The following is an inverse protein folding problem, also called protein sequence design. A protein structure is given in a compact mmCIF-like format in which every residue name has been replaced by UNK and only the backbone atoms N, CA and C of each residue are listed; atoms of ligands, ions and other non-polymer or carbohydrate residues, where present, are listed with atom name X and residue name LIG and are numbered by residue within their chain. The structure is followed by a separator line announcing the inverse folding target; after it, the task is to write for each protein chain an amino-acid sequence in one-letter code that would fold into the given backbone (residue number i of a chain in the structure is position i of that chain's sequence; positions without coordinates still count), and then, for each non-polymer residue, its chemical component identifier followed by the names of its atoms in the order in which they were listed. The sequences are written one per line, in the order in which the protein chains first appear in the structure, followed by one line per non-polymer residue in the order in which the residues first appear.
data_IF_200821729272
#
_entry.id   IF_200821729272
#
_cell.length_a   1.000
_cell.length_b   1.000
_cell.length_c   1.000
_cell.angle_alpha   90.00
_cell.angle_beta   90.00
_cell.angle_gamma   90.00
#
_symmetry.space_group_name_H-M   'P 1'
#
loop_
_entity.id
_entity.type
_entity.pdbx_description
1 polymer ?
#
# COMPACT_ATOMS: atom_id res chain seq x y z
N UNK A 1 -0.86 20.65 12.29
CA UNK A 1 -2.07 21.13 11.55
C UNK A 1 -2.47 20.02 10.67
N UNK A 2 -3.66 19.39 10.69
CA UNK A 2 -3.19 18.04 9.15
C UNK A 2 -3.59 18.57 7.77
N UNK A 3 -3.12 17.88 7.31
CA UNK A 3 -3.15 18.39 5.73
C UNK A 3 -3.19 16.51 5.03
N UNK A 4 -4.29 16.54 4.45
CA UNK A 4 -4.25 14.48 4.07
C UNK A 4 -6.16 14.71 3.94
N UNK A 5 -6.22 13.41 2.94
CA UNK A 5 -7.40 13.00 2.71
C UNK A 5 -8.21 12.01 4.50
N UNK A 6 -9.33 11.58 4.71
CA UNK A 6 -10.02 11.48 5.71
C UNK A 6 -11.44 10.52 4.81
N UNK A 7 -11.29 9.12 4.67
CA UNK A 7 -12.42 8.50 4.41
C UNK A 7 -12.74 7.67 5.83
N UNK A 8 -13.87 7.97 6.07
CA UNK A 8 -14.46 6.97 7.16
C UNK A 8 -15.90 6.72 7.41
N UNK A 9 -16.64 6.18 8.01
CA UNK A 9 -18.10 5.98 8.27
C UNK A 9 -18.79 6.19 9.62
N UNK A 10 -19.57 6.89 9.14
CA UNK A 10 -20.31 7.02 10.74
C UNK A 10 -22.35 6.49 10.69
N UNK A 11 -22.85 6.91 11.17
CA UNK A 11 -24.54 6.21 11.25
C UNK A 11 -25.07 6.85 10.06
N UNK A 12 -24.92 8.04 9.12
CA UNK A 12 -25.30 8.30 8.09
C UNK A 12 -24.43 6.90 6.68
N UNK A 13 -23.66 6.81 6.86
CA UNK A 13 -22.82 6.20 5.71
C UNK A 13 -21.70 6.73 5.64
N UNK A 14 -21.11 6.02 4.61
CA UNK A 14 -19.70 6.40 4.30
C UNK A 14 -19.12 7.51 3.86
N UNK A 15 -18.05 8.62 4.12
CA UNK A 15 -18.05 9.91 3.47
C UNK A 15 -16.37 10.23 3.34
N UNK A 16 -16.01 10.96 2.29
CA UNK A 16 -14.34 11.84 1.74
C UNK A 16 -14.62 13.05 2.47
N UNK A 17 -13.96 13.16 2.84
CA UNK A 17 -13.42 14.30 3.12
C UNK A 17 -11.80 14.82 3.55
N UNK A 18 -11.47 16.11 3.28
CA UNK A 18 -10.42 16.95 3.76
C UNK A 18 -9.66 17.53 4.85
N UNK A 19 -8.56 17.47 4.93
CA UNK A 19 -8.18 18.65 5.83
C UNK A 19 -6.94 18.97 5.16
N UNK A 20 -7.08 20.66 5.00
CA UNK A 20 -5.89 21.25 4.63
C UNK A 20 -5.73 22.26 5.77
N UNK A 21 -5.27 22.46 6.61
CA UNK A 21 -5.31 22.93 7.90
C UNK A 21 -6.69 22.97 8.70
N UNK A 22 -8.12 23.63 7.68
CA UNK A 22 -9.30 23.47 8.31
C UNK A 22 -10.27 21.82 7.73
N UNK A 23 -11.15 21.50 8.30
CA UNK A 23 -11.92 20.86 7.07
C UNK A 23 -12.95 21.07 6.45
N UNK A 24 -12.81 19.97 5.59
CA UNK A 24 -13.68 20.45 4.09
C UNK A 24 -14.46 18.95 3.87
N UNK A 25 -15.46 19.11 3.73
CA UNK A 25 -16.23 17.47 3.57
C UNK A 25 -16.65 17.97 1.45
N UNK A 26 -16.28 16.73 0.45
CA UNK A 26 -16.19 16.48 -0.34
C UNK A 26 -17.58 15.29 -0.67
N UNK A 27 -17.57 14.62 -0.71
CA UNK A 27 -18.37 13.28 -0.57
C UNK A 27 -18.37 12.63 0.02
N UNK A 28 -20.19 12.00 -0.43
CA UNK A 28 -20.51 10.76 0.69
C UNK A 28 -21.75 10.15 0.15
N UNK A 29 -22.07 8.89 0.63
CA UNK A 29 -22.85 7.34 0.19
C UNK A 29 -23.38 7.08 1.69
N UNK A 30 -24.67 6.83 1.31
CA UNK A 30 -25.37 6.09 2.41
C UNK A 30 -25.12 4.70 2.48
N UNK A 31 -24.96 3.87 3.61
CA UNK A 31 -24.86 2.49 4.20
C UNK A 31 -25.98 2.18 4.51
N UNK A 32 -26.51 0.73 4.55
CA UNK A 32 -27.64 0.51 5.90
C UNK A 32 -26.86 -0.65 6.64
N UNK A 33 -27.20 -0.12 7.92
CA UNK A 33 -26.48 -0.28 9.12
C UNK A 33 -25.40 0.15 9.04
N UNK A 34 -24.59 0.79 9.26
CA UNK A 34 -23.13 1.19 9.25
C UNK A 34 -22.21 0.83 10.54
N UNK A 35 -22.86 1.04 11.35
CA UNK A 35 -22.13 0.62 12.90
C UNK A 35 -22.55 -0.10 13.47
N UNK A 36 -21.59 -0.62 14.33
CA UNK A 36 -22.19 -1.47 15.54
C UNK A 36 -21.52 -3.13 14.60
N UNK A 37 -21.12 -2.73 13.91
CA UNK A 37 -20.78 -4.21 12.55
C UNK A 37 -19.62 -4.04 12.07
N UNK A 38 -18.80 -5.25 11.44
CA UNK A 38 -17.33 -5.26 11.18
C UNK A 38 -17.64 -4.70 9.78
N UNK A 39 -16.78 -3.29 9.21
CA UNK A 39 -17.28 -2.72 7.86
C UNK A 39 -15.81 -3.17 7.01
N UNK A 40 -15.68 -3.81 5.97
CA UNK A 40 -14.60 -3.89 5.33
C UNK A 40 -14.10 -2.76 4.20
N UNK A 41 -13.38 -1.51 4.54
CA UNK A 41 -13.30 -0.63 3.69
C UNK A 41 -12.10 -0.97 3.05
N UNK A 42 -11.83 -0.34 1.57
CA UNK A 42 -10.69 -0.05 0.63
C UNK A 42 -10.86 1.56 -0.02
N UNK A 43 -10.12 1.38 -0.41
CA UNK A 43 -9.14 3.46 -0.31
C UNK A 43 -8.35 2.60 -1.31
N UNK A 44 -8.64 3.06 -2.75
CA UNK A 44 -7.52 3.38 -3.72
C UNK A 44 -7.23 5.06 -4.64
N UNK A 45 -6.43 5.01 -4.07
CA UNK A 45 -5.61 6.53 -4.59
C UNK A 45 -4.88 6.53 -5.60
N UNK A 46 -5.44 6.89 -7.00
CA UNK A 46 -4.29 7.39 -8.17
C UNK A 46 -4.44 8.88 -8.52
N UNK A 47 -3.47 9.20 -8.52
CA UNK A 47 -3.18 10.94 -8.36
C UNK A 47 -4.11 11.86 -7.86
N UNK A 48 -4.83 12.02 -8.12
CA UNK A 48 -6.05 13.00 -7.57
C UNK A 48 -7.41 12.15 -7.75
N UNK A 49 -7.71 11.06 -7.94
CA UNK A 49 -8.43 10.12 -7.92
C UNK A 49 -8.61 9.44 -6.73
N UNK A 50 -10.09 9.47 -6.09
CA UNK A 50 -9.95 8.41 -4.46
C UNK A 50 -11.37 7.78 -4.80
N UNK A 51 -11.08 6.39 -4.94
CA UNK A 51 -11.98 5.56 -4.95
C UNK A 51 -11.79 4.61 -3.53
N UNK A 52 -13.60 4.83 -2.84
CA UNK A 52 -13.44 3.74 -1.89
C UNK A 52 -14.47 2.82 -1.84
N UNK A 53 -14.69 2.13 -1.40
CA UNK A 53 -15.18 0.47 -1.50
C UNK A 53 -15.23 0.47 0.37
N UNK A 54 -16.76 -0.33 -0.10
CA UNK A 54 -17.38 -0.78 1.62
C UNK A 54 -17.78 -1.77 0.93
N UNK A 55 -18.13 -3.08 2.15
CA UNK A 55 -18.83 -4.10 2.08
C UNK A 55 -18.47 -5.09 0.68
N UNK A 56 -18.69 -5.35 -0.08
CA UNK A 56 -18.32 -6.39 -1.25
C UNK A 56 -16.88 -5.95 -1.87
N UNK A 57 -16.25 -4.77 -2.15
CA UNK A 57 -15.20 -4.63 -2.43
C UNK A 57 -14.93 -4.62 -3.56
N UNK A 58 -16.32 -4.84 -4.81
CA UNK A 58 -16.47 -4.82 -6.08
C UNK A 58 -16.83 -3.40 -6.88
N UNK A 59 -17.83 -2.63 -6.04
CA UNK A 59 -18.28 -1.53 -6.47
C UNK A 59 -18.11 -0.05 -5.73
N UNK A 60 -17.19 0.49 -6.52
CA UNK A 60 -16.99 2.08 -5.02
C UNK A 60 -18.12 2.51 -4.89
N UNK A 61 -18.13 2.78 -3.40
CA UNK A 61 -19.43 3.39 -3.07
C UNK A 61 -19.08 5.22 -2.80
N UNK A 62 -17.63 5.40 -3.22
CA UNK A 62 -17.59 6.84 -3.80
C UNK A 62 -16.42 7.06 -5.01
N UNK A 63 -16.59 7.79 -6.01
CA UNK A 63 -15.37 7.50 -7.12
C UNK A 63 -15.17 9.47 -7.02
N UNK A 64 -14.08 9.75 -6.49
CA UNK A 64 -14.24 11.44 -6.29
C UNK A 64 -12.72 11.41 -6.89
N UNK A 65 -12.63 12.74 -7.74
CA UNK A 65 -11.47 13.55 -8.51
C UNK A 65 -11.46 15.26 -7.80
N UNK A 66 -9.78 14.94 -7.38
CA UNK A 66 -9.79 16.21 -6.60
C UNK A 66 -9.11 17.15 -7.33
N UNK A 67 -10.21 17.90 -8.32
CA UNK A 67 -9.70 19.27 -9.38
C UNK A 67 -8.60 19.89 -8.56
N UNK A 68 -8.92 20.20 -7.55
CA UNK A 68 -8.04 21.84 -6.69
C UNK A 68 -6.50 21.41 -6.93
N UNK A 69 -6.38 22.60 -7.12
CA UNK A 69 -4.81 23.50 -6.52
C UNK A 69 -4.10 22.72 -5.60
N UNK A 70 -5.07 22.64 -4.50
CA UNK A 70 -4.51 21.84 -2.99
C UNK A 70 -4.49 20.25 -2.85
N UNK A 71 -4.71 19.20 -4.62
CA UNK A 71 -4.82 18.15 -4.26
C UNK A 71 -3.54 17.39 -3.48
N UNK A 72 -3.66 16.68 -2.55
CA UNK A 72 -2.18 16.03 -2.31
C UNK A 72 -2.40 14.72 -2.84
N UNK A 73 -1.06 14.50 -3.35
CA UNK A 73 -0.65 12.81 -4.56
C UNK A 73 0.22 12.09 -3.85
N UNK A 74 1.11 12.76 -2.20
CA UNK A 74 1.49 12.19 -1.60
C UNK A 74 1.72 12.38 -0.16
N UNK A 75 1.85 11.14 0.95
CA UNK A 75 1.35 11.32 2.30
C UNK A 75 1.55 9.88 2.96
N UNK A 76 1.49 10.19 4.11
CA UNK A 76 1.66 9.16 4.59
C UNK A 76 -0.09 8.33 5.25
N UNK A 77 -0.33 7.24 5.18
CA UNK A 77 -1.20 6.22 5.39
C UNK A 77 -1.72 6.50 7.41
N UNK A 78 -2.70 6.21 7.56
CA UNK A 78 -2.98 6.36 9.21
C UNK A 78 -4.73 5.94 9.43
N UNK A 79 -5.09 5.69 10.65
CA UNK A 79 -6.11 5.34 11.20
C UNK A 79 -6.97 6.40 12.22
N UNK A 80 -7.67 6.62 12.37
CA UNK A 80 -8.48 7.69 12.99
C UNK A 80 -9.80 7.91 13.42
N UNK A 81 -9.83 7.82 14.92
CA UNK A 81 -11.88 7.56 15.64
C UNK A 81 -11.51 9.15 15.82
N UNK A 82 -12.79 9.74 16.12
CA UNK A 82 -13.16 10.85 16.60
C UNK A 82 -14.66 10.77 17.64
N UNK A 83 -14.70 10.87 18.80
CA UNK A 83 -15.43 10.80 19.32
C UNK A 83 -16.73 9.24 19.38
N UNK A 84 -15.65 8.16 19.32
CA UNK A 84 -16.20 7.12 19.45
C UNK A 84 -15.27 6.49 19.81
N UNK A 85 -15.50 4.89 19.90
CA UNK A 85 -14.97 3.25 20.38
C UNK A 85 -14.70 2.84 19.16
N UNK A 86 -13.33 3.00 18.57
CA UNK A 86 -13.39 2.26 17.01
C UNK A 86 -12.30 1.10 17.58
N UNK A 87 -12.40 0.39 16.48
CA UNK A 87 -11.39 -1.26 16.26
C UNK A 87 -11.17 -1.19 15.14
N UNK A 88 -10.07 -1.60 14.88
CA UNK A 88 -9.33 -1.36 13.88
C UNK A 88 -8.55 -2.83 13.54
N UNK A 89 -8.58 -3.35 12.61
CA UNK A 89 -7.61 -4.56 12.25
C UNK A 89 -7.71 -4.79 11.11
N UNK A 90 -6.73 -6.30 10.42
CA UNK A 90 -6.12 -6.37 8.80
C UNK A 90 -5.96 -4.96 8.03
N UNK A 91 -5.33 -4.11 8.82
CA UNK A 91 -5.10 -2.90 8.23
C UNK A 91 -3.54 -3.23 7.09
N UNK A 92 -3.87 -3.25 5.89
CA UNK A 92 -2.97 -3.44 4.91
C UNK A 92 -2.83 -2.05 3.75
N UNK A 93 -1.67 -2.01 3.21
CA UNK A 93 -1.11 -0.63 2.59
C UNK A 93 -0.24 -1.31 1.45
N UNK A 94 -0.40 -0.91 0.21
CA UNK A 94 0.07 -1.58 -1.24
C UNK A 94 0.15 -0.04 -2.48
N UNK A 95 0.81 -0.51 -3.08
CA UNK A 95 1.01 0.46 -4.21
C UNK A 95 0.18 -0.28 -5.49
N UNK A 96 -0.46 0.70 -6.26
CA UNK A 96 -1.24 0.10 -6.80
C UNK A 96 -0.25 -0.42 -8.10
N UNK A 97 0.61 -0.17 -8.55
CA UNK A 97 1.84 -0.93 -9.63
C UNK A 97 3.05 -1.20 -8.59
N UNK A 98 2.97 -2.24 -7.83
CA UNK A 98 4.07 -2.61 -7.10
C UNK A 98 5.59 -3.02 -8.04
N UNK A 99 6.40 -2.58 -7.69
CA UNK A 99 7.60 -2.98 -8.68
C UNK A 99 8.57 -3.05 -8.06
N UNK A 100 10.00 -3.40 -8.36
CA UNK A 100 11.05 -3.82 -8.15
C UNK A 100 11.86 -2.53 -7.27
N UNK A 101 11.23 -1.16 -7.86
CA UNK A 101 11.82 0.07 -7.48
C UNK A 101 11.11 0.68 -5.93
N UNK A 102 10.30 0.00 -5.64
CA UNK A 102 9.56 -0.02 -4.11
C UNK A 102 10.77 -0.51 -3.11
N UNK A 103 11.25 -1.96 -3.26
CA UNK A 103 11.94 -3.01 -2.92
C UNK A 103 13.66 -2.20 -2.80
N UNK A 104 14.07 -1.52 -3.32
CA UNK A 104 15.39 -0.67 -4.31
C UNK A 104 15.17 0.05 -2.83
N UNK A 105 13.74 1.16 -3.00
CA UNK A 105 13.82 1.95 -2.14
C UNK A 105 14.23 1.92 -0.39
N UNK A 106 12.93 0.19 -0.21
CA UNK A 106 13.31 0.30 1.23
C UNK A 106 14.94 -0.55 1.44
N UNK A 107 15.56 -0.55 0.39
CA UNK A 107 16.55 -1.27 0.69
C UNK A 107 18.05 -0.36 0.91
N UNK A 108 17.98 0.92 0.09
CA UNK A 108 19.05 2.10 0.05
C UNK A 108 18.71 2.92 1.38
N UNK A 109 17.32 3.24 2.27
CA UNK A 109 16.62 3.46 3.51
C UNK A 109 17.47 2.46 4.55
N UNK A 110 17.99 1.58 4.56
CA UNK A 110 18.46 0.34 5.12
C UNK A 110 19.58 -0.23 4.97
N UNK A 111 20.16 0.55 4.25
CA UNK A 111 21.89 0.00 3.40
C UNK A 111 23.11 -0.35 5.17
N UNK A 112 22.57 0.74 5.50
CA UNK A 112 23.76 0.66 6.66
C UNK A 112 23.09 -0.56 7.48
N UNK A 113 22.16 -1.33 8.10
CA UNK A 113 21.71 -2.46 8.71
C UNK A 113 22.37 -3.68 8.36
N UNK A 114 23.02 -3.46 6.74
CA UNK A 114 23.24 -4.84 5.95
C UNK A 114 24.73 -4.84 5.54
N UNK A 115 25.13 -6.32 5.59
CA UNK A 115 26.68 -6.04 5.23
C UNK A 115 26.55 -5.85 3.59
N UNK A 116 27.71 -5.02 3.10
CA UNK A 116 27.37 -4.60 1.34
C UNK A 116 27.33 -5.61 0.86
N UNK A 117 27.72 -6.81 0.93
CA UNK A 117 27.83 -7.92 -0.33
C UNK A 117 26.89 -8.15 -0.33
N UNK A 118 25.94 -8.46 0.97
CA UNK A 118 24.30 -8.75 1.24
C UNK A 118 23.80 -7.97 0.47
N UNK A 119 23.45 -6.59 0.47
CA UNK A 119 22.55 -5.39 0.24
C UNK A 119 22.90 -5.30 -1.40
N UNK A 120 24.15 -5.67 -1.79
CA UNK A 120 24.33 -5.92 -3.10
C UNK A 120 23.95 -7.01 -3.93
N UNK A 121 23.76 -8.14 -3.09
CA UNK A 121 23.13 -9.24 -3.76
C UNK A 121 21.72 -9.21 -3.89
N UNK A 122 21.23 -8.50 -3.11
CA UNK A 122 19.75 -8.51 -3.14
C UNK A 122 19.71 -7.27 -4.34
N UNK A 123 20.14 -6.22 -4.45
CA UNK A 123 20.06 -5.38 -5.14
C UNK A 123 20.51 -5.28 -7.14
N UNK A 124 21.26 -6.21 -7.05
CA UNK A 124 21.69 -7.25 -8.51
C UNK A 124 20.26 -8.08 -9.03
N UNK A 125 20.30 -8.85 -7.85
CA UNK A 125 18.94 -9.44 -8.34
C UNK A 125 17.44 -8.75 -8.67
N UNK A 126 17.12 -7.77 -8.07
CA UNK A 126 16.09 -6.95 -8.22
C UNK A 126 16.43 -6.25 -9.32
N UNK A 127 17.31 -6.13 -9.59
CA UNK A 127 17.82 -4.68 -10.61
C UNK A 127 17.82 -5.56 -12.17
N UNK A 128 17.80 -7.15 -11.82
CA UNK A 128 17.63 -7.87 -13.15
C UNK A 128 15.92 -8.08 -13.52
N UNK A 129 15.54 -8.20 -12.72
CA UNK A 129 13.75 -8.19 -12.66
C UNK A 129 13.47 -7.13 -12.82
N UNK A 130 13.55 -6.27 -12.41
CA UNK A 130 13.26 -4.24 -13.07
C UNK A 130 13.51 -4.91 -14.83
N UNK A 131 14.32 -5.32 -15.23
CA UNK A 131 14.47 -5.39 -16.56
C UNK A 131 13.30 -6.36 -17.54
N UNK A 132 12.77 -7.29 -16.50
CA UNK A 132 11.71 -8.26 -16.55
C UNK A 132 10.67 -7.56 -17.17
N UNK A 133 10.17 -6.45 -15.88
CA UNK A 133 9.39 -5.63 -15.59
C UNK A 133 8.87 -4.77 -16.87
N UNK A 134 10.55 -3.77 -17.47
CA UNK A 134 10.21 -2.94 -18.27
C UNK A 134 10.01 -3.51 -19.52
N UNK A 135 10.03 -4.95 -19.35
CA UNK A 135 9.54 -5.81 -21.19
C UNK A 135 8.44 -6.43 -20.95
N UNK A 136 7.12 -6.36 -19.92
CA UNK A 136 6.09 -6.61 -19.86
C UNK A 136 5.96 -8.30 -19.25
N UNK A 137 7.37 -8.92 -19.42
CA UNK A 137 7.26 -10.16 -19.20
C UNK A 137 7.04 -10.62 -17.71
N UNK A 138 5.75 -11.28 -17.36
CA UNK A 138 5.12 -11.44 -16.59
C UNK A 138 5.57 -12.61 -15.97
N UNK A 139 5.52 -13.89 -16.57
CA UNK A 139 5.87 -15.02 -16.26
C UNK A 139 7.59 -15.02 -15.65
N UNK A 140 8.36 -14.02 -16.20
CA UNK A 140 10.06 -13.89 -16.29
C UNK A 140 9.86 -13.14 -14.83
N UNK A 141 8.48 -12.22 -14.96
CA UNK A 141 9.16 -11.66 -13.39
C UNK A 141 8.26 -12.28 -12.18
N UNK A 142 7.38 -12.79 -12.15
CA UNK A 142 6.93 -13.92 -11.30
C UNK A 142 7.98 -14.96 -10.81
N UNK A 143 8.76 -15.80 -11.33
CA UNK A 143 9.83 -16.68 -11.26
C UNK A 143 10.74 -16.06 -10.96
N UNK A 144 11.33 -14.76 -11.14
CA UNK A 144 12.89 -14.58 -10.36
C UNK A 144 12.46 -13.36 -9.29
N UNK A 145 10.50 -12.79 -9.00
CA UNK A 145 10.35 -12.90 -7.41
C UNK A 145 10.90 -13.89 -6.34
N UNK A 146 9.58 -14.88 -7.14
CA UNK A 146 9.78 -16.15 -6.35
C UNK A 146 11.49 -16.87 -6.09
N UNK A 147 12.50 -16.90 -6.57
CA UNK A 147 13.83 -17.16 -6.30
C UNK A 147 14.39 -15.84 -5.29
N UNK A 148 13.52 -14.85 -5.73
CA UNK A 148 14.12 -13.59 -4.57
C UNK A 148 13.53 -13.62 -3.40
N UNK A 149 12.56 -14.40 -3.13
CA UNK A 149 11.79 -15.04 -1.72
C UNK A 149 12.77 -15.86 -1.12
N UNK A 150 12.97 -17.29 -1.74
CA UNK A 150 14.27 -17.53 -1.59
C UNK A 150 15.68 -17.01 -1.11
N UNK A 151 15.86 -16.09 -1.56
CA UNK A 151 16.73 -15.42 -1.29
C UNK A 151 16.86 -14.37 0.12
N UNK A 152 15.83 -14.27 0.33
CA UNK A 152 15.27 -13.46 1.62
C UNK A 152 15.20 -14.61 2.50
N UNK A 153 14.52 -15.12 2.64
CA UNK A 153 14.39 -16.41 3.55
C UNK A 153 16.15 -17.09 4.07
N UNK A 154 16.87 -17.38 3.02
CA UNK A 154 18.52 -17.24 3.17
C UNK A 154 18.87 -16.33 3.87
N UNK A 155 18.75 -15.37 3.67
CA UNK A 155 19.15 -13.75 4.28
C UNK A 155 18.50 -13.92 5.76
N UNK A 156 17.52 -14.37 6.37
CA UNK A 156 16.99 -14.39 7.45
C UNK A 156 17.19 -15.93 8.37
N UNK A 157 17.86 -16.72 7.57
CA UNK A 157 18.25 -18.05 8.24
C UNK A 157 19.52 -17.87 8.91
N UNK A 158 20.14 -16.70 8.03
CA UNK A 158 21.84 -16.98 8.01
C UNK A 158 21.98 -15.43 9.30
N UNK A 159 20.80 -15.51 9.75
CA UNK A 159 21.06 -13.81 10.17
C UNK A 159 21.60 -12.38 10.11
N UNK A 160 21.55 -12.71 8.30
CA UNK A 160 21.93 -11.50 7.93
C UNK A 160 20.96 -10.28 7.43
N UNK A 161 19.95 -10.62 7.77
CA UNK A 161 18.84 -9.28 7.94
C UNK A 161 18.18 -9.74 8.85
N UNK A 162 17.29 -7.97 9.68
CA UNK A 162 16.71 -8.30 10.78
C UNK A 162 15.32 -8.88 10.19
N UNK A 163 14.63 -9.81 11.39
CA UNK A 163 13.11 -9.90 11.07
C UNK A 163 12.32 -9.04 10.59
N UNK A 164 12.19 -7.56 10.79
CA UNK A 164 11.82 -6.60 10.34
C UNK A 164 11.73 -6.11 9.24
N UNK A 165 13.08 -6.38 8.87
CA UNK A 165 12.87 -5.84 7.60
C UNK A 165 13.09 -6.90 6.26
N UNK A 166 13.05 -8.16 6.72
CA UNK A 166 12.78 -9.37 6.15
C UNK A 166 11.18 -9.34 5.73
N UNK A 167 10.18 -8.84 6.80
CA UNK A 167 8.85 -9.02 6.92
C UNK A 167 8.30 -7.72 6.17
N UNK A 168 9.02 -7.01 5.82
CA UNK A 168 8.83 -5.24 5.15
C UNK A 168 9.27 -6.34 3.45
N UNK A 169 10.21 -6.54 3.41
CA UNK A 169 10.90 -6.77 1.74
C UNK A 169 10.03 -8.16 1.49
N UNK A 170 9.56 -9.35 2.15
CA UNK A 170 8.84 -10.16 1.76
C UNK A 170 7.21 -9.90 1.33
N UNK A 171 6.84 -8.71 2.50
CA UNK A 171 5.01 -8.27 2.59
C UNK A 171 5.37 -7.47 0.55
N UNK A 172 6.37 -6.99 0.69
CA UNK A 172 6.02 -6.19 -0.79
C UNK A 172 6.25 -6.81 -1.95
N UNK A 173 7.25 -8.13 -1.90
CA UNK A 173 7.41 -8.76 -3.03
C UNK A 173 6.43 -10.09 -3.24
N UNK A 174 5.69 -10.01 -2.70
CA UNK A 174 4.45 -11.00 -2.37
C UNK A 174 3.44 -10.42 -3.02
N UNK A 175 3.67 -8.94 -3.33
CA UNK A 175 2.39 -7.77 -3.35
C UNK A 175 2.78 -7.38 -4.94
N UNK A 176 4.17 -7.53 -5.21
CA UNK A 176 4.89 -7.56 -6.65
C UNK A 176 4.21 -8.91 -7.44
N UNK A 177 4.69 -9.94 -6.65
CA UNK A 177 4.03 -11.04 -7.36
C UNK A 177 2.47 -11.73 -7.70
N UNK A 178 1.25 -10.94 -6.67
CA UNK A 178 0.14 -11.30 -6.87
C UNK A 178 -0.02 -10.00 -7.98
N UNK A 179 0.10 -8.64 -8.17
CA UNK A 179 0.17 -7.65 -9.22
C UNK A 179 0.72 -8.08 -10.35
N UNK A 180 1.55 -8.97 -10.98
CA UNK A 180 1.86 -9.92 -11.89
C UNK A 180 1.10 -10.72 -12.52
N UNK A 181 0.50 -11.60 -11.13
CA UNK A 181 -0.34 -12.81 -11.26
C UNK A 181 -1.47 -12.30 -12.47
N UNK A 182 -1.87 -10.99 -11.96
CA UNK A 182 -3.58 -10.28 -12.86
C UNK A 182 -2.94 -9.82 -13.90
N UNK A 183 -1.64 -9.84 -14.73
CA UNK A 183 -1.77 -9.45 -15.77
C UNK A 183 -1.15 -10.38 -16.70
#
# INVERSE_FOLDING_TARGET
MLQGYVAYVNKDGVHLGKFNYNWTYLEGAKLDDPIDEWQHIKVVANGTNIKIYVGDMDKPKIDYDDHSATAFIHGKVGVRSVLSDTKYDNIFVQPLEPSTTDILEILEEHQKDLAEKDYRSLKVHLTAVGQFEKKGSAKKVIKHMEGYKELLDYQLDNELISKGLYGILMATTNSIIEYWKGK
#
